data_IF_540186300862
#
_entry.id   IF_540186300862
#
_cell.length_a   1.000
_cell.length_b   1.000
_cell.length_c   1.000
_cell.angle_alpha   90.00
_cell.angle_beta   90.00
_cell.angle_gamma   90.00
#
_symmetry.space_group_name_H-M   'P 1'
#
loop_
_entity.id
_entity.type
_entity.pdbx_description
1 polymer ?
#
# COMPACT_ATOMS: atom_id res chain seq x y z
N UNK A 1 -48.12 -17.69 -53.76
CA UNK A 1 -46.59 -17.37 -53.89
C UNK A 1 -46.74 -16.26 -52.91
N UNK A 2 -46.12 -16.43 -51.40
CA UNK A 2 -44.75 -16.37 -50.98
C UNK A 2 -44.09 -14.88 -51.44
N UNK A 3 -43.64 -14.04 -50.49
CA UNK A 3 -43.47 -14.13 -48.94
C UNK A 3 -43.36 -12.54 -48.54
N UNK A 4 -43.40 -12.31 -47.31
CA UNK A 4 -42.41 -12.81 -46.25
C UNK A 4 -41.51 -11.63 -45.62
N UNK A 5 -42.21 -10.82 -44.78
CA UNK A 5 -41.70 -9.83 -44.61
C UNK A 5 -40.41 -10.38 -42.97
N UNK A 6 -39.35 -10.32 -43.51
CA UNK A 6 -38.80 -10.65 -42.27
C UNK A 6 -37.70 -9.20 -41.78
N UNK A 7 -38.29 -8.49 -40.13
CA UNK A 7 -37.78 -7.63 -39.84
C UNK A 7 -36.26 -7.64 -39.69
N UNK A 8 -35.39 -6.71 -39.95
CA UNK A 8 -33.88 -6.49 -40.18
C UNK A 8 -33.81 -7.01 -38.24
N UNK A 9 -33.12 -7.64 -37.90
CA UNK A 9 -32.50 -7.99 -36.25
C UNK A 9 -31.57 -6.66 -35.82
N UNK A 10 -31.42 -6.29 -35.25
CA UNK A 10 -30.33 -4.86 -34.84
C UNK A 10 -28.95 -6.06 -34.75
N UNK A 11 -27.70 -5.53 -34.86
CA UNK A 11 -26.56 -5.95 -34.30
C UNK A 11 -26.75 -6.23 -32.74
N UNK A 12 -26.36 -7.66 -32.80
CA UNK A 12 -25.76 -7.96 -30.82
C UNK A 12 -24.49 -6.94 -30.52
N UNK A 13 -24.37 -6.53 -29.27
CA UNK A 13 -23.81 -5.98 -28.75
C UNK A 13 -23.09 -7.39 -27.97
N UNK A 14 -21.87 -7.80 -28.29
CA UNK A 14 -20.83 -8.13 -27.50
C UNK A 14 -20.49 -8.07 -26.74
N UNK A 15 -21.46 -8.57 -25.72
CA UNK A 15 -20.82 -8.64 -24.18
C UNK A 15 -19.36 -9.05 -24.24
N UNK A 16 -18.45 -8.51 -23.42
CA UNK A 16 -17.07 -9.38 -22.83
C UNK A 16 -17.45 -10.21 -21.85
N UNK A 17 -17.52 -11.49 -22.10
CA UNK A 17 -17.63 -12.76 -20.88
C UNK A 17 -15.71 -12.88 -21.02
N UNK A 18 -15.66 -13.16 -19.01
CA UNK A 18 -14.49 -13.59 -18.79
C UNK A 18 -14.33 -14.64 -19.09
N UNK A 19 -13.59 -15.11 -19.23
CA UNK A 19 -12.93 -16.78 -19.71
C UNK A 19 -13.86 -17.77 -18.37
N UNK A 20 -14.29 -18.34 -18.08
CA UNK A 20 -14.80 -20.00 -17.53
C UNK A 20 -13.51 -19.85 -16.63
N UNK A 21 -13.38 -20.76 -15.68
CA UNK A 21 -12.45 -20.58 -14.69
C UNK A 21 -11.35 -21.75 -15.08
N UNK A 22 -12.42 -22.63 -15.99
CA UNK A 22 -11.56 -24.03 -16.39
C UNK A 22 -10.45 -23.91 -17.28
N UNK A 23 -10.02 -22.85 -17.63
CA UNK A 23 -8.72 -23.39 -18.76
C UNK A 23 -7.15 -22.57 -18.26
N UNK A 24 -7.16 -22.59 -16.87
CA UNK A 24 -6.02 -22.11 -16.13
C UNK A 24 -4.71 -23.09 -15.91
N UNK A 25 -5.09 -24.18 -16.25
CA UNK A 25 -4.50 -25.35 -15.94
C UNK A 25 -4.10 -26.69 -16.66
N UNK A 26 -3.58 -26.91 -17.84
CA UNK A 26 -3.72 -27.97 -18.56
C UNK A 26 -2.69 -28.98 -17.91
N UNK A 27 -3.27 -30.02 -17.41
CA UNK A 27 -2.26 -30.91 -16.80
C UNK A 27 -2.88 -31.95 -15.56
N UNK A 28 -3.99 -31.66 -14.95
CA UNK A 28 -4.81 -32.19 -13.94
C UNK A 28 -5.09 -32.74 -14.16
N UNK A 29 -4.96 -34.75 -13.92
CA UNK A 29 -5.92 -36.02 -14.18
C UNK A 29 -6.52 -36.14 -12.83
N UNK A 30 -7.53 -36.22 -12.55
CA UNK A 30 -7.91 -36.60 -11.59
C UNK A 30 -8.99 -38.11 -11.72
N UNK A 31 -8.00 -38.93 -11.42
CA UNK A 31 -8.99 -40.62 -11.33
C UNK A 31 -9.02 -40.81 -10.05
N UNK A 32 -10.42 -41.07 -9.10
CA UNK A 32 -10.81 -41.62 -7.91
C UNK A 32 -10.79 -43.30 -8.00
N UNK A 33 -9.55 -43.95 -7.74
CA UNK A 33 -9.74 -45.73 -7.30
C UNK A 33 -8.74 -46.25 -7.15
N UNK A 34 -7.57 -45.85 -5.85
CA UNK A 34 -7.53 -46.86 -5.29
C UNK A 34 -6.76 -46.20 -4.26
N UNK A 35 -6.83 -47.05 -2.56
CA UNK A 35 -6.44 -46.45 -1.49
C UNK A 35 -4.91 -46.20 -1.05
N UNK A 36 -4.58 -45.54 -1.09
CA UNK A 36 -2.71 -45.08 -0.99
C UNK A 36 -2.51 -45.16 0.37
N UNK A 37 -1.51 -46.16 0.69
CA UNK A 37 -1.02 -47.01 2.23
C UNK A 37 -1.14 -44.98 2.96
N UNK A 38 -1.23 -45.42 4.02
CA UNK A 38 -1.55 -44.59 5.40
C UNK A 38 -0.15 -43.47 5.15
N UNK A 39 1.45 -43.80 4.30
CA UNK A 39 2.30 -42.95 4.86
C UNK A 39 2.28 -42.04 3.72
N UNK A 40 1.53 -42.44 2.76
CA UNK A 40 1.16 -41.22 1.41
C UNK A 40 0.26 -40.30 1.47
N UNK A 41 -0.55 -40.63 2.83
CA UNK A 41 -2.05 -39.43 3.13
C UNK A 41 -1.37 -38.32 3.83
N UNK A 42 -0.27 -38.56 4.76
CA UNK A 42 -0.16 -37.82 5.39
C UNK A 42 1.47 -36.73 4.62
N UNK A 43 2.21 -37.61 4.08
CA UNK A 43 3.71 -36.72 3.81
C UNK A 43 3.00 -35.50 2.61
N UNK A 44 1.87 -35.74 1.72
CA UNK A 44 1.68 -35.12 0.55
C UNK A 44 1.08 -33.93 1.15
N UNK A 45 -0.11 -34.02 2.33
CA UNK A 45 -0.97 -33.38 2.80
C UNK A 45 0.10 -32.31 3.68
N UNK A 46 1.26 -32.54 4.61
CA UNK A 46 1.84 -32.16 5.36
C UNK A 46 2.66 -31.29 4.58
N UNK A 47 3.55 -31.98 3.20
CA UNK A 47 3.91 -30.82 1.74
C UNK A 47 3.06 -30.44 1.32
N UNK A 48 1.98 -30.23 1.39
CA UNK A 48 1.21 -29.47 0.67
C UNK A 48 0.49 -27.97 1.63
N UNK A 49 0.76 -28.30 3.21
CA UNK A 49 0.29 -27.67 3.91
C UNK A 49 1.23 -26.82 4.09
N UNK A 50 3.18 -27.27 4.10
CA UNK A 50 3.73 -26.45 4.46
C UNK A 50 3.92 -25.92 2.93
N UNK A 51 4.00 -26.28 1.56
CA UNK A 51 3.86 -25.11 1.03
C UNK A 51 2.80 -24.07 0.91
N UNK A 52 2.22 -24.39 1.21
CA UNK A 52 0.79 -23.22 1.51
C UNK A 52 0.84 -22.44 2.05
N UNK A 53 1.76 -23.21 3.31
CA UNK A 53 1.93 -21.97 4.39
C UNK A 53 3.35 -21.09 3.65
N UNK A 54 4.43 -21.81 3.20
CA UNK A 54 5.46 -20.97 2.66
C UNK A 54 5.07 -20.00 1.30
N UNK A 55 3.87 -20.63 -0.05
CA UNK A 55 3.38 -19.73 -0.49
C UNK A 55 3.02 -18.34 -0.19
N UNK A 56 2.42 -18.72 1.27
CA UNK A 56 1.94 -17.19 1.40
C UNK A 56 2.63 -16.67 2.70
N UNK A 57 3.54 -16.89 3.00
CA UNK A 57 4.57 -16.04 3.90
C UNK A 57 6.18 -16.33 3.39
N UNK A 58 5.76 -16.79 2.20
CA UNK A 58 7.58 -16.40 1.56
C UNK A 58 8.29 -15.17 1.72
N UNK A 59 7.63 -14.15 2.25
CA UNK A 59 8.37 -12.97 2.07
C UNK A 59 8.95 -12.89 4.22
N UNK A 60 8.11 -13.55 4.41
CA UNK A 60 8.52 -13.42 5.97
C UNK A 60 9.66 -14.67 6.42
N UNK A 61 9.69 -15.71 5.38
CA UNK A 61 11.01 -16.13 5.57
C UNK A 61 12.19 -16.01 4.85
N UNK A 62 11.90 -15.38 3.84
CA UNK A 62 13.13 -14.87 2.82
C UNK A 62 14.00 -13.72 3.64
N UNK A 63 13.51 -13.12 4.75
CA UNK A 63 13.64 -12.25 5.24
C UNK A 63 15.02 -12.70 6.56
N UNK A 64 14.69 -13.49 6.99
CA UNK A 64 15.91 -14.15 7.90
C UNK A 64 16.65 -15.00 7.33
N UNK A 65 16.32 -16.01 6.58
CA UNK A 65 17.48 -16.49 5.54
C UNK A 65 17.93 -15.16 4.59
N UNK A 66 17.84 -14.44 4.50
CA UNK A 66 18.45 -13.33 3.03
C UNK A 66 19.53 -12.43 4.58
N UNK A 67 19.26 -12.75 5.55
CA UNK A 67 19.64 -11.52 6.97
C UNK A 67 20.57 -12.35 7.55
N UNK A 68 20.21 -13.72 7.89
CA UNK A 68 21.32 -14.80 8.41
C UNK A 68 22.95 -15.05 7.09
N UNK A 69 22.16 -14.90 6.08
CA UNK A 69 23.24 -15.18 4.82
C UNK A 69 24.28 -14.02 4.27
N UNK A 70 23.43 -12.45 4.80
CA UNK A 70 24.43 -11.29 5.18
C UNK A 70 25.21 -11.49 6.38
N UNK A 71 25.01 -12.26 7.38
CA UNK A 71 25.15 -12.09 8.64
C UNK A 71 26.41 -13.11 8.55
N UNK A 72 26.36 -14.31 8.18
CA UNK A 72 27.17 -15.33 7.79
C UNK A 72 28.52 -14.64 6.80
N UNK A 73 28.04 -13.70 5.87
CA UNK A 73 29.06 -13.06 4.77
C UNK A 73 29.89 -12.16 6.07
N UNK A 74 29.11 -11.16 6.41
CA UNK A 74 29.76 -10.29 7.74
C UNK A 74 30.82 -11.00 8.37
N UNK A 75 30.34 -12.01 9.27
CA UNK A 75 31.39 -12.46 10.48
C UNK A 75 32.52 -13.29 9.73
N UNK A 76 32.39 -13.72 8.17
CA UNK A 76 32.86 -14.39 7.27
C UNK A 76 34.55 -13.22 6.80
N UNK A 77 34.06 -12.36 6.95
CA UNK A 77 34.97 -11.16 6.87
C UNK A 77 34.56 -10.83 5.57
N UNK A 78 33.96 -10.91 4.55
CA UNK A 78 33.78 -10.84 3.30
C UNK A 78 33.88 -9.17 2.70
N UNK A 79 33.23 -8.60 3.81
CA UNK A 79 33.13 -7.06 3.57
C UNK A 79 34.55 -5.75 4.52
N UNK A 80 35.37 -7.05 4.94
CA UNK A 80 36.15 -5.90 5.50
C UNK A 80 37.21 -4.82 4.97
N UNK A 81 37.62 -5.57 3.40
CA UNK A 81 38.18 -4.81 2.62
C UNK A 81 37.40 -3.87 1.71
N UNK A 82 36.04 -4.14 2.24
CA UNK A 82 34.92 -3.66 0.74
C UNK A 82 35.24 -1.62 0.89
N UNK A 83 34.86 -0.95 0.04
CA UNK A 83 34.38 0.28 0.02
C UNK A 83 33.84 0.83 1.23
N UNK A 84 33.44 1.59 1.69
CA UNK A 84 32.42 2.19 3.04
C UNK A 84 31.77 2.07 2.65
N UNK A 85 31.13 2.56 0.99
CA UNK A 85 29.24 2.49 0.77
C UNK A 85 29.21 1.21 1.09
N UNK A 86 29.47 -0.04 0.50
CA UNK A 86 29.54 -1.75 0.65
C UNK A 86 29.24 -1.68 2.36
N UNK A 87 30.21 -1.67 2.76
CA UNK A 87 30.48 -1.67 4.11
C UNK A 87 29.21 -1.42 5.00
N UNK A 88 28.83 0.03 4.95
CA UNK A 88 27.59 0.29 5.05
C UNK A 88 26.15 -0.39 4.70
N UNK A 89 26.10 -0.28 3.88
CA UNK A 89 24.62 -0.94 3.00
C UNK A 89 24.87 -2.67 3.34
N UNK A 90 25.55 -3.10 3.17
CA UNK A 90 25.73 -4.87 3.61
C UNK A 90 25.96 -5.72 4.59
N UNK A 91 26.64 -4.58 5.86
CA UNK A 91 27.09 -5.31 6.95
C UNK A 91 25.91 -5.43 7.91
N UNK A 92 25.90 -6.36 8.62
CA UNK A 92 24.95 -6.36 9.55
C UNK A 92 25.10 -5.98 10.83
N UNK A 93 26.45 -5.80 11.60
CA UNK A 93 27.05 -5.24 12.64
C UNK A 93 27.71 -3.45 12.81
N UNK A 94 26.27 -3.05 11.97
CA UNK A 94 26.64 -1.62 11.56
C UNK A 94 27.30 -0.81 12.61
N UNK A 95 27.29 -0.88 13.67
CA UNK A 95 28.06 -0.28 14.86
C UNK A 95 28.27 -0.84 16.06
N UNK A 96 28.09 -1.75 16.50
CA UNK A 96 27.57 -2.71 17.66
C UNK A 96 26.29 -2.16 18.40
N UNK A 97 25.80 -1.86 17.52
CA UNK A 97 24.28 -1.55 18.33
C UNK A 97 23.45 -2.64 18.63
N UNK A 98 23.45 -3.56 18.62
CA UNK A 98 23.43 -4.92 19.30
C UNK A 98 23.58 -5.08 21.23
N UNK A 99 25.12 -4.58 20.89
CA UNK A 99 26.14 -4.63 21.95
C UNK A 99 25.80 -3.28 23.07
N UNK A 100 25.35 -2.10 22.24
CA UNK A 100 25.01 -0.76 22.93
C UNK A 100 23.69 -0.77 23.30
N UNK A 101 22.73 -1.40 22.75
CA UNK A 101 21.70 -1.06 23.28
C UNK A 101 21.13 -1.83 24.49
N UNK A 102 19.91 -1.16 25.62
CA UNK A 102 19.70 -1.60 26.42
C UNK A 102 18.89 -2.81 25.99
N UNK A 103 18.56 -3.58 27.38
CA UNK A 103 17.79 -5.06 27.44
C UNK A 103 16.45 -4.25 27.15
N UNK A 104 16.05 -3.40 28.04
CA UNK A 104 14.60 -2.70 28.40
C UNK A 104 14.74 -1.11 28.10
N UNK A 105 13.74 -0.77 27.31
CA UNK A 105 13.80 0.55 26.86
C UNK A 105 12.43 0.90 26.59
N UNK A 106 11.51 2.03 27.82
CA UNK A 106 10.36 1.97 27.71
C UNK A 106 10.56 3.37 26.58
N UNK A 107 9.46 3.47 25.89
CA UNK A 107 9.87 4.79 25.22
C UNK A 107 8.54 5.65 26.05
N UNK A 108 9.11 7.43 26.65
CA UNK A 108 7.77 7.99 27.08
C UNK A 108 8.18 9.09 26.57
N UNK A 109 6.94 9.75 26.21
CA UNK A 109 6.41 10.78 25.94
C UNK A 109 7.69 12.16 25.96
N UNK A 110 7.59 13.12 24.84
CA UNK A 110 8.66 14.18 25.11
C UNK A 110 9.93 13.63 25.26
N UNK A 111 10.61 12.45 25.40
CA UNK A 111 11.93 11.97 25.27
C UNK A 111 13.28 12.86 24.24
N UNK A 112 12.66 13.62 24.20
CA UNK A 112 14.18 14.45 22.82
C UNK A 112 13.79 15.78 23.19
N UNK A 113 12.64 16.43 24.52
CA UNK A 113 12.61 17.57 24.84
C UNK A 113 11.11 17.86 24.48
N UNK A 114 10.60 19.28 24.83
CA UNK A 114 9.33 19.97 24.54
C UNK A 114 9.44 20.15 23.12
N UNK A 115 7.73 20.28 22.29
CA UNK A 115 8.01 21.10 21.19
C UNK A 115 8.31 22.30 21.21
N UNK A 116 8.86 22.31 20.18
CA UNK A 116 9.73 23.65 19.42
C UNK A 116 8.48 24.28 18.41
N UNK A 117 8.53 25.68 18.09
CA UNK A 117 7.45 25.98 16.87
C UNK A 117 7.92 26.59 16.11
N UNK A 118 8.81 25.85 15.22
CA UNK A 118 9.31 26.73 13.59
C UNK A 118 8.10 26.95 12.26
N UNK A 119 7.83 28.26 12.20
CA UNK A 119 6.87 27.94 11.30
C UNK A 119 7.30 27.43 10.10
N UNK A 120 8.57 27.55 9.14
CA UNK A 120 8.53 26.64 8.03
C UNK A 120 8.34 24.98 8.18
N UNK A 121 8.97 24.87 9.36
CA UNK A 121 9.12 23.12 9.58
C UNK A 121 7.68 23.19 9.85
N UNK A 122 7.08 23.78 9.92
CA UNK A 122 5.48 23.57 10.87
C UNK A 122 4.38 23.45 9.11
N UNK A 123 4.95 24.27 8.25
CA UNK A 123 4.61 24.20 6.98
C UNK A 123 4.63 23.20 6.49
N UNK A 124 5.77 22.82 6.23
CA UNK A 124 6.54 21.91 5.37
C UNK A 124 5.34 20.34 5.74
N UNK A 125 5.39 20.42 7.54
CA UNK A 125 4.57 19.03 7.88
C UNK A 125 3.41 18.95 7.87
N UNK A 126 2.66 19.78 7.74
CA UNK A 126 1.74 19.89 7.46
C UNK A 126 1.03 19.71 5.71
N UNK A 127 1.92 20.39 5.05
CA UNK A 127 2.10 19.52 3.40
C UNK A 127 1.84 18.01 3.27
N UNK A 128 3.43 17.54 4.09
CA UNK A 128 3.52 16.04 4.15
C UNK A 128 2.60 15.66 4.69
N UNK A 129 1.72 15.60 5.30
CA UNK A 129 0.65 15.15 6.18
C UNK A 129 -0.30 15.34 5.21
N UNK A 130 -0.80 16.14 4.83
CA UNK A 130 -1.66 16.29 3.89
C UNK A 130 -1.51 15.61 2.34
N UNK A 131 -0.01 15.51 1.91
CA UNK A 131 0.02 14.20 0.79
C UNK A 131 -0.38 13.02 1.20
N UNK A 132 -0.11 12.95 2.77
CA UNK A 132 -0.17 11.52 3.09
C UNK A 132 -1.22 10.88 3.28
N UNK A 133 -2.44 12.19 3.55
CA UNK A 133 -3.51 11.64 3.67
C UNK A 133 -4.55 11.30 2.23
N UNK A 134 -3.48 12.16 1.01
CA UNK A 134 -3.97 11.85 -0.38
C UNK A 134 -3.80 10.21 -0.66
N UNK A 135 -2.51 10.21 -0.34
CA UNK A 135 -1.98 8.54 -0.63
C UNK A 135 -2.98 7.70 -0.17
N UNK A 136 -3.33 7.98 1.50
CA UNK A 136 -3.77 6.79 1.96
C UNK A 136 -5.24 6.67 2.23
N UNK A 137 -5.97 7.24 1.27
CA UNK A 137 -6.88 7.54 0.38
C UNK A 137 -7.03 6.06 -0.74
N UNK A 138 -5.86 6.47 -1.30
CA UNK A 138 -5.91 5.25 -2.64
C UNK A 138 -5.90 3.72 -1.86
N UNK A 139 -4.84 3.78 -0.47
CA UNK A 139 -4.19 3.05 -0.37
C UNK A 139 -5.61 2.22 1.01
N UNK A 140 -6.74 2.83 1.22
CA UNK A 140 -8.01 2.52 1.86
C UNK A 140 -8.78 1.76 0.94
N UNK A 141 -8.88 2.57 -0.16
CA UNK A 141 -9.59 1.52 -1.34
C UNK A 141 -8.87 0.61 -1.81
N UNK A 142 -7.80 0.57 -1.75
CA UNK A 142 -7.32 -0.87 -2.58
C UNK A 142 -7.36 -2.16 -1.11
N UNK A 143 -7.10 -1.68 -0.34
CA UNK A 143 -7.71 -3.09 0.83
C UNK A 143 -8.73 -3.13 0.95
N UNK A 144 -10.33 -2.27 0.77
CA UNK A 144 -11.00 -2.77 0.66
C UNK A 144 -11.70 -3.72 -0.37
N UNK A 145 -10.46 -3.51 -1.42
CA UNK A 145 -11.05 -4.69 -2.84
C UNK A 145 -10.24 -6.05 -2.60
N UNK A 146 -8.91 -6.01 -1.68
CA UNK A 146 -8.01 -6.80 -1.56
C UNK A 146 -8.87 -8.10 -0.28
N UNK A 147 -9.66 -7.14 0.84
CA UNK A 147 -10.24 -7.52 1.89
C UNK A 147 -12.16 -7.83 1.33
N UNK A 148 -11.80 -7.91 -0.01
CA UNK A 148 -13.52 -8.16 -0.19
C UNK A 148 -14.34 -7.98 0.44
N UNK A 149 -14.07 -6.51 1.06
CA UNK A 149 -15.33 -5.54 1.73
C UNK A 149 -16.40 -5.09 0.92
N UNK A 150 -17.04 -4.54 1.63
CA UNK A 150 -18.28 -3.67 0.71
C UNK A 150 -17.38 -2.17 0.33
N UNK A 151 -18.06 -1.63 -0.68
CA UNK A 151 -17.58 -0.30 -1.15
C UNK A 151 -17.50 0.46 0.01
N UNK A 152 -16.27 1.53 -0.03
CA UNK A 152 -16.61 2.33 1.63
C UNK A 152 -17.30 3.44 1.19
N UNK A 153 -17.80 3.94 2.49
CA UNK A 153 -18.81 4.82 2.60
C UNK A 153 -17.34 5.95 3.21
N UNK A 154 -18.13 7.56 2.49
CA UNK A 154 -17.47 8.45 3.03
C UNK A 154 -17.27 9.20 4.35
N UNK A 155 -18.30 8.57 5.22
CA UNK A 155 -17.83 8.39 6.90
C UNK A 155 -16.42 7.26 7.33
N UNK A 156 -16.35 6.37 6.60
CA UNK A 156 -15.51 5.41 6.94
C UNK A 156 -14.19 5.72 7.06
N UNK A 157 -14.24 6.09 5.51
CA UNK A 157 -13.19 7.17 5.02
C UNK A 157 -12.60 8.17 5.96
N UNK A 158 -13.85 9.38 6.36
CA UNK A 158 -12.75 10.44 7.14
C UNK A 158 -12.50 9.85 8.79
N UNK A 159 -13.45 8.94 8.98
CA UNK A 159 -12.85 8.85 10.40
C UNK A 159 -11.46 7.53 10.58
N UNK A 160 -10.98 7.13 9.66
CA UNK A 160 -9.85 6.35 9.23
C UNK A 160 -9.20 7.56 9.19
N UNK A 161 -9.03 8.26 8.26
CA UNK A 161 -8.07 9.63 8.06
C UNK A 161 -8.21 10.31 9.75
N UNK A 162 -9.11 10.30 10.13
CA UNK A 162 -8.90 10.72 11.46
C UNK A 162 -8.28 10.03 12.50
N UNK A 163 -8.41 8.79 12.37
CA UNK A 163 -7.67 7.86 13.49
C UNK A 163 -5.78 7.86 13.00
N UNK A 164 -5.89 8.32 11.62
CA UNK A 164 -4.72 8.81 11.00
C UNK A 164 -3.57 9.95 11.79
N UNK A 165 -4.76 10.61 11.81
CA UNK A 165 -4.41 12.01 12.72
C UNK A 165 -4.21 12.07 14.27
N UNK A 166 -4.56 11.61 14.55
CA UNK A 166 -4.13 11.16 16.55
C UNK A 166 -3.25 10.07 16.56
N UNK A 167 -2.86 8.75 15.16
CA UNK A 167 -1.60 8.53 15.31
C UNK A 167 -0.01 9.55 14.68
N UNK A 168 -0.19 10.19 14.12
CA UNK A 168 0.67 11.11 13.54
C UNK A 168 1.31 11.95 14.82
N UNK A 169 -0.14 12.60 15.71
CA UNK A 169 0.14 13.17 17.14
C UNK A 169 0.82 12.40 17.71
N UNK A 170 0.61 11.37 18.33
CA UNK A 170 1.60 10.66 18.91
C UNK A 170 2.45 9.96 18.67
N UNK A 171 2.84 10.25 17.24
CA UNK A 171 4.23 9.71 16.62
C UNK A 171 5.30 11.14 16.91
N UNK A 172 4.50 12.27 16.52
CA UNK A 172 5.24 13.71 17.35
C UNK A 172 5.47 13.63 19.13
N UNK A 173 4.63 12.64 19.85
CA UNK A 173 4.59 13.10 21.10
C UNK A 173 5.79 12.33 21.53
N UNK A 174 6.44 10.88 20.89
CA UNK A 174 6.50 10.01 21.34
C UNK A 174 8.37 10.44 20.62
N UNK A 175 8.07 11.02 19.32
CA UNK A 175 9.34 11.92 18.57
C UNK A 175 9.97 10.63 17.53
N UNK A 176 8.96 10.13 16.95
CA UNK A 176 9.83 9.01 15.97
C UNK A 176 10.21 8.90 14.85
N UNK A 177 10.14 10.92 14.88
CA UNK A 177 10.73 11.57 13.72
C UNK A 177 10.27 11.68 12.56
N UNK A 178 9.69 10.37 11.99
CA UNK A 178 8.52 10.39 11.04
C UNK A 178 7.17 10.64 11.09
N UNK A 179 6.26 10.99 10.59
CA UNK A 179 4.62 10.51 10.67
C UNK A 179 4.49 9.02 10.04
N UNK A 180 3.16 8.47 11.00
CA UNK A 180 2.49 7.03 10.61
C UNK A 180 1.41 7.86 9.78
N UNK A 181 1.80 6.77 8.39
CA UNK A 181 0.80 6.64 7.26
C UNK A 181 0.54 5.37 7.42
N UNK A 182 -0.82 5.28 6.25
CA UNK A 182 -1.37 4.02 5.96
C UNK A 182 -0.55 2.84 5.06
N UNK A 183 0.16 2.32 5.76
CA UNK A 183 0.96 0.88 5.37
C UNK A 183 0.76 0.03 3.80
N UNK A 184 0.89 0.92 2.87
CA UNK A 184 1.16 0.08 1.05
C UNK A 184 1.42 -1.42 1.75
N UNK A 185 2.84 -1.61 2.77
CA UNK A 185 3.26 -2.64 2.51
C UNK A 185 2.38 -4.00 2.74
N UNK A 186 1.36 -3.62 4.26
CA UNK A 186 0.55 -4.11 4.75
C UNK A 186 -1.12 -4.69 4.32
N UNK A 187 -0.75 -3.24 2.85
CA UNK A 187 -1.83 -3.64 1.85
C UNK A 187 -1.38 -4.70 0.75
N UNK A 188 -0.41 -5.10 0.65
CA UNK A 188 0.50 -5.49 -0.25
C UNK A 188 0.03 -7.19 0.47
N UNK A 189 0.58 -7.07 1.29
CA UNK A 189 0.83 -8.59 2.21
C UNK A 189 -0.82 -8.90 2.41
N UNK A 190 -1.74 -8.22 3.03
CA UNK A 190 -3.05 -8.28 2.66
C UNK A 190 -3.59 -9.50 1.24
N UNK A 191 -3.22 -8.52 0.30
CA UNK A 191 -3.71 -9.06 -1.20
C UNK A 191 -2.85 -10.68 -1.56
N UNK A 192 -1.48 -10.67 -0.29
CA UNK A 192 -0.58 -12.31 -0.89
C UNK A 192 -1.16 -13.28 0.04
N UNK A 193 -1.05 -12.78 1.61
CA UNK A 193 -2.11 -13.53 2.25
C UNK A 193 -3.68 -14.17 2.43
N UNK A 194 -4.39 -13.76 1.67
CA UNK A 194 -5.77 -13.35 1.46
C UNK A 194 -6.42 -13.23 2.83
N UNK A 195 -5.68 -12.90 3.83
CA UNK A 195 -6.34 -12.65 5.71
C UNK A 195 -6.43 -11.45 5.76
N UNK A 196 -8.25 -11.37 5.57
CA UNK A 196 -8.25 -9.66 5.95
C UNK A 196 -8.89 -9.70 7.34
N UNK A 197 -8.85 -10.61 8.48
CA UNK A 197 -9.12 -10.47 9.76
C UNK A 197 -8.51 -9.18 10.47
N UNK A 198 -9.32 -8.52 11.33
CA UNK A 198 -8.92 -7.24 12.12
C UNK A 198 -8.34 -7.95 12.90
N UNK A 199 -8.23 -9.02 13.77
CA UNK A 199 -7.87 -9.80 14.63
C UNK A 199 -6.32 -9.93 14.69
N UNK A 200 -5.76 -9.99 13.40
CA UNK A 200 -4.49 -10.13 12.67
C UNK A 200 -3.45 -8.70 13.10
N UNK A 201 -4.08 -7.51 12.89
CA UNK A 201 -3.98 -6.62 12.82
C UNK A 201 -3.48 -6.20 14.45
N UNK A 202 -4.50 -6.43 15.14
CA UNK A 202 -4.64 -6.52 16.19
C UNK A 202 -3.85 -6.86 17.37
N UNK A 203 -3.34 -8.22 17.13
CA UNK A 203 -2.65 -8.89 18.00
C UNK A 203 -0.78 -8.75 17.18
N UNK A 204 -0.74 -7.88 15.62
CA UNK A 204 0.38 -7.75 15.78
C UNK A 204 0.94 -6.24 16.62
N UNK A 205 -0.31 -5.30 16.28
CA UNK A 205 0.26 -4.34 16.93
C UNK A 205 0.53 -4.30 18.51
N UNK A 206 -0.41 -5.34 19.43
CA UNK A 206 0.21 -5.90 20.72
C UNK A 206 2.04 -6.62 20.80
N UNK A 207 1.74 -7.14 19.65
CA UNK A 207 3.43 -7.39 20.00
C UNK A 207 4.51 -6.67 19.32
N UNK A 208 4.31 -5.61 18.57
CA UNK A 208 4.98 -4.31 18.25
C UNK A 208 5.26 -3.45 19.68
N UNK A 209 3.81 -3.26 20.47
CA UNK A 209 4.09 -2.93 21.41
C UNK A 209 5.25 -3.24 22.56
N UNK A 210 4.92 -4.76 22.68
CA UNK A 210 5.65 -5.58 23.49
C UNK A 210 7.31 -5.44 23.03
N UNK A 211 7.09 -5.59 22.04
CA UNK A 211 8.62 -5.59 21.09
C UNK A 211 9.44 -4.13 21.01
N UNK A 212 8.71 -3.35 21.03
CA UNK A 212 9.36 -1.77 21.52
C UNK A 212 10.11 -1.97 22.63
N UNK A 213 9.53 -2.47 23.99
CA UNK A 213 10.21 -2.68 25.05
C UNK A 213 11.45 -3.55 24.66
N UNK A 214 11.84 -4.51 24.46
CA UNK A 214 13.05 -4.36 24.58
C UNK A 214 13.97 -4.18 23.15
N UNK A 215 14.84 -3.28 23.76
CA UNK A 215 15.61 -2.60 23.20
C UNK A 215 16.66 -3.32 21.89
N UNK A 216 17.06 -4.31 22.37
CA UNK A 216 17.95 -5.27 21.79
C UNK A 216 17.26 -6.03 20.67
N UNK A 217 15.72 -6.55 20.75
CA UNK A 217 15.31 -7.02 19.41
C UNK A 217 15.26 -5.35 18.50
N UNK A 218 14.88 -4.27 18.90
CA UNK A 218 14.80 -3.34 18.20
C UNK A 218 16.09 -3.00 17.23
N UNK A 219 17.11 -3.24 17.84
CA UNK A 219 18.93 -3.28 17.44
C UNK A 219 18.74 -4.10 16.82
N UNK A 220 18.20 -5.40 16.60
CA UNK A 220 18.24 -6.45 15.68
C UNK A 220 17.65 -5.61 14.48
N UNK A 221 16.31 -5.26 14.57
CA UNK A 221 15.74 -4.81 13.52
C UNK A 221 16.48 -3.23 12.75
N UNK A 222 16.75 -2.68 12.94
CA UNK A 222 17.83 -1.31 13.17
C UNK A 222 19.66 -2.39 12.10
N UNK A 223 19.29 -3.32 12.80
CA UNK A 223 20.74 -3.80 11.76
C UNK A 223 20.62 -4.69 10.10
N UNK A 224 18.89 -4.91 9.92
CA UNK A 224 18.80 -5.48 9.10
C UNK A 224 19.26 -4.51 7.77
N UNK A 225 20.07 -4.75 6.91
CA UNK A 225 20.87 -4.12 5.63
C UNK A 225 19.63 -3.26 4.93
N UNK A 226 19.82 -2.19 4.38
CA UNK A 226 18.89 -1.42 3.47
C UNK A 226 18.51 -2.41 2.30
N UNK A 227 19.11 -2.74 1.43
CA UNK A 227 18.59 -3.75 0.19
C UNK A 227 17.86 -5.15 0.29
N UNK A 228 17.76 -5.18 1.49
CA UNK A 228 16.96 -6.19 2.03
C UNK A 228 15.25 -5.62 2.09
N UNK A 229 15.13 -4.54 2.63
CA UNK A 229 14.38 -3.62 3.11
C UNK A 229 13.70 -3.45 1.38
N UNK A 230 14.48 -2.35 0.59
CA UNK A 230 14.37 -1.99 -0.84
C UNK A 230 13.81 -3.60 -1.61
N UNK A 231 14.80 -4.40 -1.41
CA UNK A 231 13.96 -5.76 -2.22
C UNK A 231 12.39 -6.07 -1.77
N UNK A 232 12.06 -6.04 -0.45
CA UNK A 232 10.71 -6.29 -0.35
C UNK A 232 10.12 -5.42 -0.77
N UNK A 233 10.04 -4.26 -0.68
CA UNK A 233 9.46 -2.99 -1.23
C UNK A 233 8.81 -3.13 -2.52
N UNK A 234 10.10 -3.40 -3.36
CA UNK A 234 9.85 -3.64 -4.68
C UNK A 234 8.48 -4.89 -5.04
N UNK A 235 8.32 -6.14 -4.20
CA UNK A 235 7.26 -7.02 -4.18
C UNK A 235 5.97 -6.20 -3.31
N UNK A 236 6.17 -5.78 -2.54
CA UNK A 236 4.87 -5.33 -2.05
C UNK A 236 4.34 -4.00 -2.31
N UNK A 237 5.08 -3.01 -3.44
CA UNK A 237 4.50 -1.80 -4.07
C UNK A 237 4.24 -2.87 -5.64
N UNK A 238 4.69 -3.89 -6.20
CA UNK A 238 3.95 -4.44 -7.43
C UNK A 238 2.76 -4.79 -6.66
N UNK A 239 2.44 -5.26 -5.38
CA UNK A 239 1.05 -6.09 -5.57
C UNK A 239 0.42 -4.67 -5.35
N UNK A 240 0.69 -3.79 -4.14
CA UNK A 240 -0.56 -2.17 -4.10
C UNK A 240 -0.67 -1.90 -5.60
N UNK A 241 0.42 -1.50 -6.35
CA UNK A 241 -0.02 -1.34 -8.10
C UNK A 241 -0.91 -2.18 -8.64
N UNK A 242 -0.59 -3.31 -8.39
CA UNK A 242 -1.82 -4.20 -9.19
C UNK A 242 -2.87 -3.97 -8.59
N UNK A 243 -3.35 -3.46 -7.42
CA UNK A 243 -4.63 -2.82 -6.95
C UNK A 243 -5.09 -1.64 -7.66
N UNK A 244 -4.16 -0.78 -7.81
CA UNK A 244 -4.52 0.22 -9.03
C UNK A 244 -5.12 -0.14 -10.14
N UNK A 245 -4.82 -0.48 -11.25
CA UNK A 245 -4.09 -1.48 -11.95
C UNK A 245 -5.97 -2.03 -12.46
N UNK A 246 -5.81 -2.61 -11.38
CA UNK A 246 -7.37 -3.66 -11.28
C UNK A 246 -8.27 -2.46 -10.93
N UNK A 247 -8.24 -1.44 -11.00
CA UNK A 247 -9.69 -0.31 -11.01
C UNK A 247 -10.23 -0.03 -11.81
N UNK A 248 -8.66 -0.32 -13.25
CA UNK A 248 -8.64 0.17 -14.42
C UNK A 248 -10.08 -0.33 -15.56
N UNK A 249 -10.43 -1.56 -14.86
CA UNK A 249 -11.45 -2.49 -15.64
C UNK A 249 -12.78 -2.18 -15.07
N UNK A 250 -12.67 -1.04 -14.22
CA UNK A 250 -14.37 -0.16 -14.31
C UNK A 250 -14.46 0.60 -14.94
N UNK A 251 -13.11 1.28 -16.10
CA UNK A 251 -12.79 2.60 -16.85
C UNK A 251 -13.06 2.00 -18.60
N UNK A 252 -14.00 3.17 -19.17
CA UNK A 252 -13.50 2.51 -20.44
C UNK A 252 -12.26 2.93 -21.09
N UNK A 253 -11.40 1.93 -21.26
CA UNK A 253 -9.52 2.16 -21.89
C UNK A 253 -9.49 1.70 -23.53
N UNK A 254 -11.35 1.88 -24.38
CA UNK A 254 -10.87 2.03 -25.54
C UNK A 254 -10.80 3.91 -26.14
N UNK A 255 -11.18 4.49 -25.18
CA UNK A 255 -11.12 5.82 -25.43
C UNK A 255 -10.09 6.69 -25.76
N UNK A 256 -9.93 7.46 -26.33
CA UNK A 256 -8.70 8.07 -26.41
C UNK A 256 -8.54 9.11 -25.15
N UNK A 257 -9.40 9.50 -24.58
CA UNK A 257 -9.37 10.29 -23.40
C UNK A 257 -8.60 9.80 -22.47
N UNK A 258 -9.03 8.47 -21.89
CA UNK A 258 -8.73 7.53 -20.60
C UNK A 258 -7.61 7.39 -21.02
N UNK A 259 -6.97 6.57 -21.82
CA UNK A 259 -5.67 6.66 -22.11
C UNK A 259 -4.48 7.66 -22.58
N UNK A 260 -5.11 8.73 -22.33
CA UNK A 260 -4.16 9.61 -22.39
C UNK A 260 -4.20 10.70 -20.69
N UNK A 261 -5.23 10.49 -20.30
CA UNK A 261 -5.27 10.91 -19.08
C UNK A 261 -4.41 9.74 -18.16
N UNK A 262 -4.40 8.81 -18.41
CA UNK A 262 -4.21 7.52 -17.67
C UNK A 262 -2.86 7.68 -17.65
N UNK A 263 -2.09 8.01 -19.39
CA UNK A 263 -0.73 7.58 -19.44
C UNK A 263 0.51 8.74 -19.27
N UNK A 264 -0.65 9.94 -19.14
CA UNK A 264 -0.03 11.34 -18.85
C UNK A 264 0.05 11.59 -17.31
N UNK A 265 -0.82 11.12 -16.46
CA UNK A 265 -0.95 11.44 -14.69
C UNK A 265 0.17 10.59 -14.80
N UNK A 266 0.37 9.38 -15.24
CA UNK A 266 1.62 8.45 -14.58
C UNK A 266 3.00 8.84 -14.83
N UNK A 267 2.81 9.13 -16.25
CA UNK A 267 4.19 9.98 -16.76
C UNK A 267 4.53 11.21 -16.17
N UNK A 268 3.60 11.97 -15.71
CA UNK A 268 3.94 13.40 -14.94
C UNK A 268 4.02 13.28 -13.68
N UNK A 269 3.40 12.00 -12.73
CA UNK A 269 4.15 11.73 -11.60
C UNK A 269 5.38 10.99 -11.26
N UNK A 270 5.40 10.63 -12.39
CA UNK A 270 7.08 9.98 -11.72
C UNK A 270 8.25 11.03 -12.78
N UNK A 271 8.05 11.95 -13.67
CA UNK A 271 8.78 13.25 -13.88
C UNK A 271 8.84 14.04 -12.95
N UNK A 272 7.72 14.83 -12.59
CA UNK A 272 7.65 16.00 -11.82
C UNK A 272 8.73 15.77 -10.80
N UNK A 273 7.79 14.89 -9.51
CA UNK A 273 8.98 13.90 -8.83
C UNK A 273 10.45 13.75 -8.34
N UNK A 274 11.20 13.20 -10.12
CA UNK A 274 12.00 13.15 -10.09
C UNK A 274 13.15 14.08 -10.52
N UNK A 275 12.24 14.86 -10.83
CA UNK A 275 12.70 16.84 -11.63
C UNK A 275 13.25 17.39 -10.00
N UNK A 276 12.68 17.66 -8.81
CA UNK A 276 12.56 18.31 -8.07
C UNK A 276 13.67 17.59 -6.59
N UNK A 277 13.82 16.06 -6.92
CA UNK A 277 14.21 15.31 -6.36
C UNK A 277 16.15 15.97 -6.77
N UNK A 278 16.17 15.55 -7.63
CA UNK A 278 17.45 15.77 -9.01
C UNK A 278 17.88 17.28 -8.55
N UNK A 279 17.07 18.14 -8.77
CA UNK A 279 17.36 19.64 -8.98
C UNK A 279 17.64 19.68 -7.48
N UNK A 280 16.85 19.50 -6.42
CA UNK A 280 17.76 19.29 -5.07
C UNK A 280 18.47 19.10 -4.78
N UNK A 281 19.01 17.80 -5.20
CA UNK A 281 20.52 17.31 -5.29
C UNK A 281 21.52 18.01 -5.64
N UNK A 282 21.17 18.67 -6.69
CA UNK A 282 22.23 19.50 -7.55
C UNK A 282 22.90 20.71 -6.69
N UNK A 283 21.57 21.62 -6.82
CA UNK A 283 21.66 22.99 -6.54
C UNK A 283 21.51 22.94 -5.06
N UNK A 284 20.93 22.12 -4.04
CA UNK A 284 21.02 22.12 -2.50
C UNK A 284 20.08 22.71 -1.74
N UNK A 285 18.81 23.60 -2.95
CA UNK A 285 17.72 24.02 -2.30
C UNK A 285 16.52 23.32 -3.97
N UNK A 286 15.35 23.50 -3.51
CA UNK A 286 13.68 23.13 -4.65
C UNK A 286 13.79 23.96 -5.34
N UNK A 287 13.04 23.44 -6.93
CA UNK A 287 13.05 24.05 -7.67
C UNK A 287 12.16 25.67 -7.61
N UNK A 288 11.41 25.58 -6.41
CA UNK A 288 10.88 26.95 -6.04
C UNK A 288 11.61 27.59 -4.73
N UNK A 289 12.32 28.27 -5.16
CA UNK A 289 13.51 29.00 -4.54
C UNK A 289 12.39 30.83 -4.49
N UNK A 290 11.84 30.84 -3.88
CA UNK A 290 11.11 32.04 -3.44
C UNK A 290 11.95 32.82 -2.03
N UNK A 291 11.54 34.04 -1.77
CA UNK A 291 11.53 35.14 -0.27
C UNK A 291 11.11 34.53 0.55
N UNK A 292 9.97 33.91 0.44
CA UNK A 292 9.12 33.12 1.33
C UNK A 292 9.49 31.57 1.60
N UNK A 293 10.16 31.36 2.71
CA UNK A 293 10.29 29.91 2.82
C UNK A 293 9.37 28.95 3.25
N UNK A 294 8.69 29.30 3.90
CA UNK A 294 7.23 28.46 4.46
C UNK A 294 6.44 28.51 3.03
N UNK A 295 6.37 28.75 1.71
CA UNK A 295 5.59 28.74 0.60
C UNK A 295 6.65 27.91 -0.18
N UNK A 296 7.97 27.61 -0.08
CA UNK A 296 9.26 26.91 -0.47
C UNK A 296 8.58 25.58 -0.42
N UNK A 297 8.81 25.76 1.21
CA UNK A 297 8.70 24.45 1.64
C UNK A 297 7.41 23.26 1.28
N UNK A 298 6.53 24.43 1.56
CA UNK A 298 5.01 23.21 1.12
C UNK A 298 4.49 22.96 -0.71
N UNK A 299 5.76 23.67 -1.47
CA UNK A 299 5.29 23.61 -2.87
C UNK A 299 6.48 22.55 -3.03
N UNK A 300 7.80 22.19 -2.45
CA UNK A 300 8.78 21.60 -2.42
C UNK A 300 8.11 20.12 -2.10
N UNK A 301 7.69 20.15 -0.88
CA UNK A 301 6.63 18.93 0.02
C UNK A 301 6.01 17.87 -0.94
N UNK A 302 4.95 19.08 -1.88
CA UNK A 302 3.68 18.63 -2.11
C UNK A 302 4.47 17.80 -3.81
N UNK A 303 5.02 18.29 -4.40
CA UNK A 303 5.95 18.32 -5.56
C UNK A 303 6.47 17.01 -5.39
N UNK A 304 7.66 16.41 -4.72
CA UNK A 304 8.17 15.70 -4.25
C UNK A 304 7.54 13.95 -3.92
N UNK A 305 5.93 14.12 -4.45
CA UNK A 305 5.40 13.29 -3.91
C UNK A 305 4.95 12.44 -5.04
N UNK A 306 5.25 11.50 -5.76
CA UNK A 306 4.69 10.67 -6.71
C UNK A 306 3.53 10.26 -7.16
N UNK A 307 2.91 10.11 -5.68
CA UNK A 307 1.24 9.30 -5.52
C UNK A 307 0.44 10.99 -5.91
N UNK A 308 0.95 11.67 -5.20
CA UNK A 308 0.03 13.12 -5.43
C UNK A 308 -0.06 13.31 -6.48
N UNK A 309 1.12 14.29 -7.00
CA UNK A 309 1.07 14.45 -8.15
C UNK A 309 0.66 13.48 -9.44
N UNK A 310 0.79 12.38 -9.61
CA UNK A 310 0.12 11.32 -10.31
C UNK A 310 -1.47 11.92 -10.39
N UNK A 311 -1.85 11.54 -8.65
CA UNK A 311 -3.63 11.17 -8.86
C UNK A 311 -4.02 12.69 -9.11
N UNK A 312 -3.28 14.06 -8.74
CA UNK A 312 -3.43 15.18 -8.52
C UNK A 312 -4.06 15.64 -10.33
N UNK A 313 -3.21 15.25 -11.06
CA UNK A 313 -2.83 15.08 -12.13
C UNK A 313 -4.02 14.54 -13.06
N UNK A 314 -4.27 13.49 -12.78
CA UNK A 314 -5.36 12.29 -13.05
C UNK A 314 -6.83 13.31 -12.53
N UNK A 315 -7.14 13.47 -11.09
CA UNK A 315 -8.54 14.77 -11.16
C UNK A 315 -8.39 15.45 -11.83
N UNK A 316 -6.87 16.55 -12.23
CA UNK A 316 -7.59 17.42 -13.07
C UNK A 316 -8.14 17.48 -14.32
N UNK A 317 -7.02 16.54 -14.98
CA UNK A 317 -7.77 16.01 -16.38
C UNK A 317 -8.89 15.48 -16.61
N UNK A 318 -9.33 14.65 -15.10
CA UNK A 318 -10.83 14.20 -15.62
C UNK A 318 -11.89 15.02 -15.49
N UNK A 319 -11.72 15.84 -14.71
CA UNK A 319 -12.60 16.84 -14.63
C UNK A 319 -12.97 18.28 -15.71
N UNK A 320 -11.49 18.36 -16.10
CA UNK A 320 -11.45 19.15 -17.11
C UNK A 320 -11.81 18.98 -18.81
N UNK A 321 -11.54 17.92 -19.12
CA UNK A 321 -11.42 17.20 -20.57
C UNK A 321 -12.64 17.14 -20.74
N UNK A 322 -13.57 17.08 -22.25
CA UNK A 322 -14.75 17.07 -21.98
C UNK A 322 -16.22 16.73 -21.50
N UNK A 323 -16.20 17.02 -19.72
CA UNK A 323 -16.61 17.26 -18.46
C UNK A 323 -18.14 17.07 -18.87
N UNK A 324 -18.82 17.81 -20.29
CA UNK A 324 -19.92 17.99 -20.53
C UNK A 324 -20.61 16.91 -21.38
N UNK A 325 -19.55 15.97 -22.21
CA UNK A 325 -20.17 15.00 -22.42
C UNK A 325 -21.02 13.68 -21.70
N UNK A 326 -22.15 13.50 -22.16
CA UNK A 326 -22.99 12.53 -21.79
C UNK A 326 -22.58 10.48 -21.49
N UNK A 327 -21.32 10.90 -22.94
CA UNK A 327 -20.48 9.62 -22.86
C UNK A 327 -19.84 9.38 -21.63
N UNK A 328 -18.69 10.80 -21.48
CA UNK A 328 -17.54 10.67 -20.20
C UNK A 328 -18.36 10.11 -19.03
N UNK A 329 -19.75 10.02 -19.01
CA UNK A 329 -20.18 9.18 -17.15
C UNK A 329 -19.96 7.89 -17.80
N UNK A 330 -20.01 7.46 -18.61
CA UNK A 330 -20.28 5.74 -18.91
C UNK A 330 -18.24 5.67 -19.14
N UNK A 331 -17.75 6.37 -19.54
CA UNK A 331 -16.40 5.96 -19.69
C UNK A 331 -15.39 5.77 -18.01
N UNK A 332 -15.82 6.84 -17.01
CA UNK A 332 -15.19 7.27 -16.37
C UNK A 332 -15.71 5.74 -15.73
N UNK A 333 -16.91 4.72 -15.57
CA UNK A 333 -17.64 3.55 -15.07
C UNK A 333 -18.46 4.12 -13.95
N UNK A 334 -19.27 5.23 -14.18
CA UNK A 334 -20.00 5.97 -12.90
C UNK A 334 -21.34 5.19 -13.03
N UNK A 335 -21.64 4.31 -14.08
CA UNK A 335 -22.72 3.60 -14.36
C UNK A 335 -22.43 2.27 -13.12
N UNK A 336 -21.20 1.50 -13.14
CA UNK A 336 -21.12 1.13 -12.31
C UNK A 336 -21.43 1.20 -10.65
N UNK A 337 -20.52 2.32 -10.24
CA UNK A 337 -20.20 2.82 -9.02
C UNK A 337 -21.52 3.31 -8.45
N UNK A 338 -22.38 3.65 -9.37
CA UNK A 338 -24.06 4.58 -8.65
C UNK A 338 -24.59 3.23 -7.97
N UNK A 339 -24.71 2.26 -8.57
CA UNK A 339 -25.19 0.74 -7.90
C UNK A 339 -25.00 0.57 -6.61
N UNK A 340 -23.42 1.08 -6.03
CA UNK A 340 -23.12 1.01 -5.05
C UNK A 340 -22.75 2.11 -4.15
N UNK A 341 -23.94 3.35 -4.40
CA UNK A 341 -23.48 4.44 -3.88
C UNK A 341 -24.86 4.77 -2.48
N UNK A 342 -25.77 3.48 -2.67
CA UNK A 342 -26.58 3.50 -1.49
C UNK A 342 -26.20 2.81 -0.35
N UNK A 343 -25.45 3.28 0.52
CA UNK A 343 -24.69 2.88 1.89
C UNK A 343 -25.58 2.09 2.69
N UNK A 344 -26.72 3.27 2.95
CA UNK A 344 -27.40 2.46 3.92
C UNK A 344 -28.39 1.42 3.66
N UNK A 345 -28.44 0.65 2.67
CA UNK A 345 -29.56 -0.72 1.88
C UNK A 345 -28.21 -1.80 2.69
N UNK A 346 -27.34 -1.74 2.97
CA UNK A 346 -26.71 -3.00 2.66
C UNK A 346 -25.55 -2.97 4.23
N UNK A 347 -26.71 -4.15 4.78
CA UNK A 347 -26.24 -4.28 6.35
C UNK A 347 -24.99 -4.98 6.65
N UNK A 348 -24.55 -5.44 5.62
CA UNK A 348 -23.20 -5.95 5.38
C UNK A 348 -21.94 -5.09 5.71
N UNK A 349 -22.77 -3.53 5.49
CA UNK A 349 -21.53 -2.67 5.54
C UNK A 349 -21.41 -2.17 7.04
N UNK A 350 -22.03 -1.73 7.54
CA UNK A 350 -22.09 -2.12 9.32
C UNK A 350 -20.70 -3.53 9.59
N UNK A 351 -21.02 -4.04 9.39
CA UNK A 351 -20.44 -5.82 10.07
C UNK A 351 -18.75 -5.00 9.71
N UNK A 352 -18.94 -5.19 7.89
CA UNK A 352 -17.35 -4.79 7.98
C UNK A 352 -16.93 -3.48 8.16
N UNK A 353 -17.56 -2.52 8.78
CA UNK A 353 -16.54 -1.40 9.30
C UNK A 353 -17.31 -1.10 10.73
N UNK A 354 -17.10 -1.92 11.29
CA UNK A 354 -17.84 -1.89 12.85
C UNK A 354 -16.33 -1.61 13.63
N UNK A 355 -16.56 -0.91 14.35
CA UNK A 355 -15.15 -0.19 15.65
C UNK A 355 -15.88 -1.01 16.93
N UNK A 356 -14.25 -1.42 17.52
CA UNK A 356 -13.88 -1.98 18.87
C UNK A 356 -15.02 -0.83 19.65
N UNK A 357 -15.15 -1.98 21.19
CA UNK A 357 -15.92 -1.27 22.53
C UNK A 357 -17.23 -0.45 22.10
N UNK A 358 -18.18 -0.55 21.12
CA UNK A 358 -19.08 0.04 20.53
C UNK A 358 -18.85 1.39 20.42
N UNK A 359 -17.17 2.19 20.02
CA UNK A 359 -17.35 3.43 19.29
C UNK A 359 -17.89 3.98 18.05
N UNK A 360 -18.63 3.05 17.45
CA UNK A 360 -19.59 2.95 16.45
C UNK A 360 -20.77 4.01 16.32
N UNK A 361 -21.11 4.35 17.92
CA UNK A 361 -22.08 4.85 18.43
C UNK A 361 -21.75 6.56 18.26
N UNK A 362 -20.32 6.67 18.64
CA UNK A 362 -19.93 8.11 17.95
C UNK A 362 -19.18 8.68 16.43
N UNK A 363 -19.11 7.37 15.92
CA UNK A 363 -18.23 7.50 14.83
C UNK A 363 -19.19 6.44 13.93
N UNK A 364 -20.32 6.52 13.35
CA UNK A 364 -21.40 5.26 12.55
C UNK A 364 -20.86 5.27 11.14
N UNK A 365 -20.72 4.25 10.65
CA UNK A 365 -20.22 4.14 9.42
C UNK A 365 -20.68 4.68 8.33
N UNK A 366 -21.98 4.70 8.42
CA UNK A 366 -23.65 5.30 7.45
C UNK A 366 -23.90 6.63 7.66
#
# INVERSE_FOLDING_TARGET
MAGGGGGGAAPKHDDFTPHPVKDQLPGVSYCITSPPPWRNLYLPHAVHMLKSIFDRFAVLFTIPIVWLYAYLLTVGGAYRNAPPKTQFHCRTDRSGLIGGAPWIRVPYPFQWGAPTFDAGEAFAMMAASFVALVESTGAFIAVSRYASATPIPPSVLSRGIGWQGIGILLDGLFGTGNGSSVSVENAGLLALTRVGSRRVVQISAGFMIFFSILGKFGAVFASIPAPIFAAMYCIFFAYAGSAGIGFLQFCNLNTFRTKFILGFSVFMGLSVPQYFNEYTSIAGYGPVHTHSRWFNDIVNVIFSSKAFVAGFVAYLLDNTIDRHEASVRRDRGYHWWDKFRSYRTDTRSEEFYSLPFNLNKFFPSV
#
